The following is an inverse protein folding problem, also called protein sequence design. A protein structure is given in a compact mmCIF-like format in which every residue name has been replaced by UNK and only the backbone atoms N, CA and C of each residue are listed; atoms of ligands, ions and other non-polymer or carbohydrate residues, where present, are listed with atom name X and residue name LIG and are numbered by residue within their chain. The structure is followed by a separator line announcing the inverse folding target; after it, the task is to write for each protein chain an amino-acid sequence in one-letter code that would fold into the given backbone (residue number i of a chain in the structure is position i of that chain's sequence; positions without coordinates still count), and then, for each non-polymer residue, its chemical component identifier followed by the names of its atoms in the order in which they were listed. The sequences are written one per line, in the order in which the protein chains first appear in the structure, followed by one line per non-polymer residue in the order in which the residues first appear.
data_IF_118773723504
#
_entry.id   IF_118773723504
#
_cell.length_a   1.000
_cell.length_b   1.000
_cell.length_c   1.000
_cell.angle_alpha   90.00
_cell.angle_beta   90.00
_cell.angle_gamma   90.00
#
_symmetry.space_group_name_H-M   'P 1'
#
loop_
_entity.id
_entity.type
_entity.pdbx_description
1 polymer ?
#
# COMPACT_ATOMS: atom_id res chain seq x y z
N UNK A 1 4.31 -29.74 -6.56
CA UNK A 1 2.77 -29.96 -7.17
C UNK A 1 1.48 -30.10 -6.13
N UNK A 2 1.34 -28.54 -5.34
CA UNK A 2 0.15 -28.78 -4.61
C UNK A 2 -0.95 -28.43 -5.68
N UNK A 3 -2.24 -29.17 -5.92
CA UNK A 3 -2.87 -29.33 -6.62
C UNK A 3 -3.89 -27.97 -6.36
N UNK A 4 -3.96 -27.39 -7.41
CA UNK A 4 -5.52 -26.44 -7.20
C UNK A 4 -6.96 -27.21 -7.40
N UNK A 5 -7.09 -27.05 -6.16
CA UNK A 5 -8.28 -27.76 -6.07
C UNK A 5 -9.56 -26.60 -6.23
N UNK A 6 -10.54 -27.00 -7.06
CA UNK A 6 -11.49 -26.34 -7.45
C UNK A 6 -11.82 -24.99 -6.58
N UNK A 7 -12.45 -23.79 -7.46
CA UNK A 7 -12.46 -22.63 -6.87
C UNK A 7 -14.16 -22.72 -6.62
N UNK A 8 -14.47 -23.88 -5.68
CA UNK A 8 -15.97 -23.75 -5.42
C UNK A 8 -16.18 -24.01 -3.88
N UNK A 9 -15.18 -23.61 -3.00
CA UNK A 9 -15.68 -23.91 -1.40
C UNK A 9 -16.41 -22.75 -1.50
N UNK A 10 -17.83 -22.97 -0.32
CA UNK A 10 -18.53 -21.83 0.22
C UNK A 10 -18.23 -20.97 0.74
N UNK A 11 -17.80 -19.66 0.23
CA UNK A 11 -17.39 -18.44 1.59
C UNK A 11 -17.94 -18.98 2.76
N UNK A 12 -17.40 -19.29 3.83
CA UNK A 12 -17.33 -19.24 5.34
C UNK A 12 -18.79 -18.48 6.26
N UNK A 13 -19.84 -19.11 6.49
CA UNK A 13 -21.12 -18.69 6.76
C UNK A 13 -21.09 -17.81 8.22
N UNK A 14 -19.79 -17.46 8.94
CA UNK A 14 -19.62 -16.77 9.62
C UNK A 14 -19.71 -15.28 9.50
N UNK A 15 -19.90 -14.77 8.52
CA UNK A 15 -20.00 -13.54 7.87
C UNK A 15 -21.55 -12.30 7.85
N UNK A 16 -22.14 -13.26 8.66
CA UNK A 16 -23.65 -12.82 8.66
C UNK A 16 -23.84 -12.27 10.37
N UNK A 17 -23.39 -11.42 11.00
CA UNK A 17 -24.09 -11.07 12.07
C UNK A 17 -23.82 -9.49 12.22
N UNK A 18 -24.85 -8.63 12.06
CA UNK A 18 -24.51 -7.46 11.92
C UNK A 18 -24.57 -6.59 13.74
N UNK A 19 -22.96 -6.60 13.07
CA UNK A 19 -22.72 -5.28 14.56
C UNK A 19 -22.53 -3.78 13.44
N UNK A 20 -23.35 -3.09 14.04
CA UNK A 20 -23.05 -2.04 13.54
C UNK A 20 -22.38 -1.02 14.09
N UNK A 21 -21.11 -1.30 13.92
CA UNK A 21 -19.53 -1.17 14.42
C UNK A 21 -19.10 -0.46 13.25
N UNK A 22 -18.45 0.97 13.54
CA UNK A 22 -17.80 1.75 12.27
C UNK A 22 -17.17 1.07 11.64
N UNK A 23 -16.95 1.06 10.09
CA UNK A 23 -15.80 0.30 9.28
C UNK A 23 -14.47 1.09 10.12
N UNK A 24 -13.83 0.19 10.84
CA UNK A 24 -12.41 0.39 11.09
C UNK A 24 -11.52 -0.09 10.15
N UNK A 25 -10.50 0.90 9.56
CA UNK A 25 -9.16 0.63 8.93
C UNK A 25 -8.81 -0.73 9.45
N UNK A 26 -8.69 -1.84 8.92
CA UNK A 26 -8.45 -3.27 8.63
C UNK A 26 -6.56 -3.16 9.20
N UNK A 27 -5.97 -2.28 8.24
CA UNK A 27 -4.36 -2.56 8.39
C UNK A 27 -3.88 -1.46 9.80
N UNK A 28 -4.75 -0.67 9.81
CA UNK A 28 -4.22 0.00 10.97
C UNK A 28 -4.49 -0.96 12.31
N UNK A 29 -5.97 -1.40 12.26
CA UNK A 29 -6.27 -2.32 13.67
C UNK A 29 -5.05 -3.38 13.09
N UNK A 30 -4.43 -4.10 12.39
CA UNK A 30 -3.48 -4.93 12.27
C UNK A 30 -2.44 -4.68 12.89
N UNK A 31 -2.02 -3.29 12.33
CA UNK A 31 -0.62 -2.38 13.00
C UNK A 31 -0.66 -2.36 14.50
N UNK A 32 -2.07 -1.85 14.80
CA UNK A 32 -1.76 -1.81 16.48
C UNK A 32 -2.00 -3.12 17.31
N UNK A 33 -2.68 -4.03 16.47
CA UNK A 33 -2.09 -5.86 17.50
C UNK A 33 -0.76 -6.13 17.17
N UNK A 34 0.39 -5.61 16.69
CA UNK A 34 1.66 -5.94 15.92
C UNK A 34 2.07 -6.61 15.20
N UNK A 35 1.14 -6.91 14.59
CA UNK A 35 1.05 -7.56 13.12
C UNK A 35 1.77 -6.78 12.07
N UNK A 36 2.46 -7.39 11.57
CA UNK A 36 2.86 -7.27 10.05
C UNK A 36 1.77 -7.72 9.05
N UNK A 37 1.71 -6.68 7.77
CA UNK A 37 0.69 -6.80 6.61
C UNK A 37 1.24 -7.03 5.36
N UNK A 38 0.96 -7.90 4.56
CA UNK A 38 1.27 -7.82 3.10
C UNK A 38 0.24 -7.19 1.85
N UNK A 39 1.00 -6.80 1.00
CA UNK A 39 0.35 -5.78 0.52
C UNK A 39 0.18 -6.24 -0.83
N UNK A 40 -0.69 -6.24 -1.33
CA UNK A 40 -0.95 -6.04 -3.09
C UNK A 40 -0.56 -5.11 -3.85
N UNK A 41 0.14 -4.91 -5.11
CA UNK A 41 0.12 -3.53 -5.81
C UNK A 41 -0.43 -3.62 -7.18
N UNK A 42 -1.41 -2.46 -7.21
CA UNK A 42 -2.26 -2.32 -9.06
C UNK A 42 -1.34 -1.79 -9.78
N UNK A 43 -1.06 -1.93 -10.78
CA UNK A 43 -0.73 -1.42 -11.74
C UNK A 43 -1.59 -1.61 -12.95
N UNK A 44 -2.60 -2.33 -13.24
CA UNK A 44 -3.26 -2.69 -14.66
C UNK A 44 -4.60 -1.75 -14.10
N UNK A 45 -4.94 -1.35 -14.85
CA UNK A 45 -6.52 -0.46 -14.75
C UNK A 45 -7.86 -1.42 -14.94
N UNK A 46 -7.30 -2.31 -13.84
CA UNK A 46 -8.94 -3.29 -13.75
C UNK A 46 -9.14 -3.22 -13.05
N UNK A 47 -10.97 -2.71 -12.70
CA UNK A 47 -11.70 -3.75 -11.55
C UNK A 47 -11.42 -5.33 -11.31
N UNK A 48 -11.48 -5.83 -12.30
CA UNK A 48 -11.61 -7.29 -12.13
C UNK A 48 -10.23 -7.69 -11.54
N UNK A 49 -9.21 -6.94 -12.49
CA UNK A 49 -7.79 -7.50 -11.85
C UNK A 49 -7.72 -7.16 -10.26
N UNK A 50 -7.97 -6.08 -9.64
CA UNK A 50 -8.52 -6.04 -8.41
C UNK A 50 -9.19 -6.87 -7.61
N UNK A 51 -10.07 -7.03 -8.23
CA UNK A 51 -11.52 -8.37 -7.28
C UNK A 51 -10.32 -9.27 -7.32
N UNK A 52 -9.57 -10.42 -8.23
CA UNK A 52 -8.94 -11.14 -8.69
C UNK A 52 -7.61 -11.42 -7.15
N UNK A 53 -6.99 -10.05 -7.18
CA UNK A 53 -5.70 -9.44 -6.35
C UNK A 53 -6.51 -9.56 -4.54
N UNK A 54 -8.15 -8.95 -4.70
CA UNK A 54 -8.15 -9.11 -2.99
C UNK A 54 -8.68 -10.26 -2.32
N UNK A 55 -8.51 -11.31 -3.40
CA UNK A 55 -9.29 -12.81 -2.72
C UNK A 55 -7.72 -13.32 -3.01
N UNK A 56 -6.57 -13.25 -2.92
CA UNK A 56 -5.37 -13.86 -3.23
C UNK A 56 -4.22 -13.59 -1.43
N UNK A 57 -5.11 -13.33 -0.67
CA UNK A 57 -4.91 -13.14 1.11
C UNK A 57 -4.52 -12.11 1.52
N UNK A 58 -4.28 -11.09 0.68
CA UNK A 58 -3.13 -9.88 0.82
C UNK A 58 -3.99 -8.99 2.34
N UNK A 59 -3.53 -8.22 3.11
CA UNK A 59 -4.32 -7.72 4.20
C UNK A 59 -4.63 -6.11 3.55
N UNK A 60 -3.96 -5.86 2.40
CA UNK A 60 -3.78 -4.39 1.79
C UNK A 60 -3.70 -4.37 0.50
N UNK A 61 -4.35 -3.66 -0.21
CA UNK A 61 -4.21 -3.21 -1.72
C UNK A 61 -3.70 -2.31 -2.28
N UNK A 62 -3.53 -1.77 -2.63
CA UNK A 62 -2.30 -0.13 -3.49
C UNK A 62 -2.52 -0.09 -4.74
N UNK A 63 -3.46 0.99 -5.19
CA UNK A 63 -3.56 1.47 -6.44
C UNK A 63 -2.47 2.58 -6.68
N UNK A 64 -2.23 2.32 -8.13
CA UNK A 64 -0.86 2.57 -8.05
C UNK A 64 -0.62 3.74 -9.07
N UNK A 65 -1.38 5.03 -8.57
CA UNK A 65 -1.78 6.16 -9.89
C UNK A 65 -0.21 6.56 -10.38
N UNK A 66 0.96 6.89 -9.77
CA UNK A 66 2.34 7.48 -9.57
C UNK A 66 2.99 6.70 -11.36
N UNK A 67 3.15 5.24 -10.91
CA UNK A 67 3.88 4.48 -12.20
C UNK A 67 2.87 3.21 -13.16
N UNK A 68 1.69 2.66 -11.94
CA UNK A 68 0.72 1.93 -12.71
C UNK A 68 0.04 2.78 -13.90
N UNK A 69 -0.53 1.97 -14.82
CA UNK A 69 -1.28 2.35 -15.79
C UNK A 69 -2.51 3.07 -15.81
N UNK A 70 -2.68 3.42 -14.34
CA UNK A 70 -3.98 3.63 -13.30
C UNK A 70 -4.23 5.24 -13.28
N UNK A 71 -5.55 5.65 -13.61
CA UNK A 71 -6.03 7.16 -13.48
C UNK A 71 -7.11 7.24 -11.99
N UNK A 72 -8.06 8.21 -11.77
CA UNK A 72 -8.55 8.51 -10.72
C UNK A 72 -9.77 7.66 -11.38
N UNK A 73 -10.59 7.18 -12.37
CA UNK A 73 -11.50 6.47 -12.39
C UNK A 73 -11.30 4.94 -12.77
N UNK A 74 -9.70 4.20 -12.88
CA UNK A 74 -9.87 3.02 -12.50
C UNK A 74 -9.62 2.69 -11.41
N UNK A 75 -8.85 3.76 -10.48
CA UNK A 75 -8.80 3.25 -9.01
C UNK A 75 -9.90 3.47 -8.05
N UNK A 76 -10.76 4.12 -8.86
CA UNK A 76 -12.33 3.91 -8.19
C UNK A 76 -13.13 2.63 -8.73
N UNK A 77 -12.73 2.55 -9.87
CA UNK A 77 -13.08 0.89 -10.44
C UNK A 77 -12.87 -0.60 -9.79
N UNK A 78 -11.39 -0.12 -9.27
CA UNK A 78 -10.68 -0.99 -8.25
C UNK A 78 -11.08 -1.11 -6.96
N UNK A 79 -11.09 0.00 -6.19
CA UNK A 79 -12.02 0.18 -5.14
C UNK A 79 -13.12 -0.17 -4.56
N UNK A 80 -14.01 -0.10 -5.79
CA UNK A 80 -15.34 -1.32 -5.83
C UNK A 80 -15.48 -2.30 -6.11
N UNK A 81 -13.95 -2.95 -7.07
CA UNK A 81 -13.97 -4.38 -7.52
C UNK A 81 -13.84 -4.89 -5.73
N UNK A 82 -12.83 -4.34 -4.42
CA UNK A 82 -12.88 -4.72 -3.35
C UNK A 82 -13.66 -4.44 -2.69
N UNK A 83 -14.57 -3.55 -2.53
CA UNK A 83 -15.63 -3.50 -1.60
C UNK A 83 -16.03 -4.07 -0.54
N UNK A 84 -15.96 -5.62 -0.85
CA UNK A 84 -16.58 -6.57 -0.33
C UNK A 84 -15.48 -7.89 0.27
N UNK A 85 -14.15 -7.64 -0.10
CA UNK A 85 -13.10 -8.36 0.07
C UNK A 85 -12.42 -7.34 1.39
N UNK A 86 -12.30 -8.41 2.70
CA UNK A 86 -11.82 -7.96 3.58
C UNK A 86 -10.40 -7.12 4.02
N UNK A 87 -10.18 -6.28 2.79
CA UNK A 87 -8.44 -5.45 2.29
C UNK A 87 -8.51 -4.23 2.58
N UNK A 88 -7.27 -3.53 3.16
CA UNK A 88 -6.93 -2.37 3.30
C UNK A 88 -6.85 -1.89 1.82
N UNK A 89 -7.66 -0.60 1.79
CA UNK A 89 -7.85 0.38 0.06
C UNK A 89 -6.23 1.27 0.37
N UNK A 90 -5.49 1.00 -0.22
CA UNK A 90 -4.32 2.45 -0.33
C UNK A 90 -4.45 2.54 -1.58
N UNK A 91 -4.28 3.98 -1.87
CA UNK A 91 -3.69 4.59 -3.03
C UNK A 91 -2.25 4.93 -3.17
N UNK A 92 -1.18 4.96 -4.17
CA UNK A 92 -0.26 6.04 -4.57
C UNK A 92 -0.31 6.73 -5.24
N UNK A 93 -0.42 8.04 -4.59
CA UNK A 93 -1.00 8.80 -5.75
C UNK A 93 0.16 9.64 -6.58
N UNK A 94 0.28 10.20 -7.63
CA UNK A 94 1.04 10.77 -8.57
C UNK A 94 2.07 11.62 -8.49
N UNK A 95 1.52 12.24 -7.08
CA UNK A 95 2.36 13.85 -6.32
C UNK A 95 2.06 14.20 -5.01
N UNK A 96 3.23 14.46 -4.28
CA UNK A 96 2.07 14.84 -2.77
C UNK A 96 1.40 16.28 -3.34
N UNK A 97 0.45 16.65 -4.25
CA UNK A 97 -0.58 17.67 -4.20
C UNK A 97 -1.83 17.56 -3.60
N UNK A 98 -2.83 18.20 -3.47
CA UNK A 98 -3.80 18.53 -2.20
C UNK A 98 -4.97 17.87 -2.68
N UNK A 99 -4.88 18.49 -4.22
CA UNK A 99 -6.51 18.43 -5.11
C UNK A 99 -6.85 16.62 -5.29
N UNK A 100 -5.37 15.95 -5.74
CA UNK A 100 -5.87 15.12 -5.82
C UNK A 100 -5.82 13.75 -4.78
N UNK A 101 -4.69 14.44 -3.45
CA UNK A 101 -5.01 13.56 -2.40
C UNK A 101 -6.59 13.19 -2.11
N UNK A 102 -7.01 14.88 -2.22
CA UNK A 102 -8.12 14.90 -1.62
C UNK A 102 -9.33 13.84 -2.27
N UNK A 103 -9.34 14.23 -4.43
CA UNK A 103 -10.12 13.43 -4.93
C UNK A 103 -9.85 11.66 -4.09
N UNK A 104 -8.81 10.93 -3.68
CA UNK A 104 -8.46 9.60 -3.84
C UNK A 104 -9.09 9.37 -2.24
N UNK A 105 -9.06 10.24 -1.35
CA UNK A 105 -9.80 9.60 -0.03
C UNK A 105 -11.35 9.91 -0.38
N UNK A 106 -11.59 11.01 -1.51
CA UNK A 106 -13.02 10.88 -1.44
C UNK A 106 -13.75 9.85 -2.52
N UNK A 107 -12.68 9.33 -3.24
CA UNK A 107 -12.82 8.16 -3.94
C UNK A 107 -12.88 6.87 -3.04
N UNK A 108 -12.48 6.98 -2.25
CA UNK A 108 -12.48 5.32 -0.97
C UNK A 108 -11.29 4.84 -0.68
N UNK A 109 -10.27 5.92 -0.31
CA UNK A 109 -8.72 5.16 -0.02
C UNK A 109 -8.94 5.33 1.40
N UNK A 110 -8.29 4.09 2.10
CA UNK A 110 -8.49 4.23 3.59
C UNK A 110 -6.68 4.93 4.12
N UNK A 111 -5.99 5.02 3.06
CA UNK A 111 -4.43 5.47 3.25
C UNK A 111 -3.52 5.92 1.97
N UNK A 112 -2.76 6.91 2.14
CA UNK A 112 -2.23 7.49 1.04
C UNK A 112 -1.14 7.58 1.08
N UNK A 113 -0.46 6.91 0.45
CA UNK A 113 1.09 6.85 -0.29
C UNK A 113 1.48 8.32 -0.85
N UNK A 114 2.51 8.73 -0.66
CA UNK A 114 2.92 10.11 -1.30
C UNK A 114 4.81 9.90 -1.85
N UNK A 115 4.50 10.00 -2.79
CA UNK A 115 5.82 9.91 -3.30
C UNK A 115 6.68 11.12 -3.02
N UNK A 116 8.14 10.65 -2.88
CA UNK A 116 9.73 12.14 -3.20
C UNK A 116 8.94 12.75 -1.99
N UNK A 117 8.75 12.14 -0.71
CA UNK A 117 8.53 13.19 0.74
C UNK A 117 9.89 13.47 1.04
N UNK A 118 10.64 14.79 0.95
CA UNK A 118 11.92 15.18 1.54
C UNK A 118 12.23 15.78 2.20
N UNK A 119 11.13 16.66 2.76
CA UNK A 119 11.47 17.58 3.53
C UNK A 119 10.42 17.81 4.72
N UNK A 120 10.39 18.65 5.83
CA UNK A 120 9.35 18.45 6.85
C UNK A 120 7.98 19.06 6.60
N UNK A 121 8.34 19.85 5.60
CA UNK A 121 6.85 20.86 5.28
C UNK A 121 6.57 20.31 4.21
N UNK A 122 7.21 19.05 3.29
CA UNK A 122 6.28 18.46 2.49
C UNK A 122 5.41 17.31 3.49
N UNK A 123 6.24 16.76 4.24
CA UNK A 123 5.35 15.81 5.50
C UNK A 123 4.48 16.42 5.94
N UNK A 124 4.02 17.67 6.47
CA UNK A 124 3.01 18.55 6.92
C UNK A 124 1.92 18.89 6.00
N UNK A 125 2.54 19.43 4.89
CA UNK A 125 1.37 19.79 3.32
C UNK A 125 0.49 17.96 3.29
N UNK A 126 1.39 17.27 3.41
CA UNK A 126 1.03 15.76 2.98
C UNK A 126 -0.25 15.02 4.45
N UNK A 127 0.24 15.55 5.53
CA UNK A 127 -0.65 15.26 6.36
C UNK A 127 -1.70 16.44 6.24
N UNK A 128 -1.96 17.52 6.57
CA UNK A 128 -2.71 18.39 6.18
C UNK A 128 -3.73 17.98 5.46
N UNK A 129 -3.14 17.67 3.81
CA UNK A 129 -4.01 17.13 2.85
C UNK A 129 -5.13 16.22 3.25
N UNK A 130 -4.68 15.26 4.00
CA UNK A 130 -4.91 13.82 4.46
C UNK A 130 -6.03 14.12 5.75
N UNK A 131 -6.36 15.40 6.29
CA UNK A 131 -7.00 15.42 7.28
C UNK A 131 -8.16 16.63 7.36
N UNK A 132 -9.44 16.33 7.78
CA UNK A 132 -10.46 17.41 8.33
C UNK A 132 -10.19 18.65 8.85
N UNK A 133 -10.47 19.48 9.26
CA UNK A 133 -10.19 21.07 9.82
C UNK A 133 -10.72 20.41 11.42
N UNK A 134 -10.27 20.94 12.23
CA UNK A 134 -9.03 21.53 12.77
C UNK A 134 -7.32 20.95 12.58
N UNK A 135 -7.40 19.67 12.04
CA UNK A 135 -6.41 19.14 12.29
C UNK A 135 -5.72 18.94 10.64
N UNK A 136 -5.90 19.74 9.61
CA UNK A 136 -5.96 19.54 8.24
C UNK A 136 -6.96 20.95 7.48
N UNK A 137 -6.38 20.57 5.97
CA UNK A 137 -6.96 21.52 4.70
C UNK A 137 -7.97 20.49 3.79
N UNK A 138 -8.58 19.60 4.19
CA UNK A 138 -8.96 18.56 3.19
C UNK A 138 -10.24 19.07 3.14
N UNK A 139 -10.26 19.65 2.13
CA UNK A 139 -12.48 20.26 1.52
C UNK A 139 -12.95 18.80 2.01
N UNK A 140 -14.01 18.62 2.47
CA UNK A 140 -15.08 17.83 2.95
C UNK A 140 -16.44 17.73 1.49
N UNK A 141 -15.91 16.57 0.76
CA UNK A 141 -17.05 15.83 0.08
C UNK A 141 -16.71 14.26 -0.11
N UNK A 142 -16.98 13.58 0.77
CA UNK A 142 -16.75 12.26 0.37
C UNK A 142 -17.83 11.31 -0.07
N UNK A 143 -17.91 11.76 -1.29
CA UNK A 143 -19.05 11.48 -1.77
C UNK A 143 -19.32 9.91 -1.84
N UNK A 144 -18.15 8.83 -1.79
CA UNK A 144 -18.28 7.58 -2.26
C UNK A 144 -18.10 7.09 -0.59
N UNK A 145 -17.65 7.11 0.02
CA UNK A 145 -18.64 6.75 1.45
C UNK A 145 -19.99 6.74 1.79
N UNK A 146 -20.77 7.83 1.45
CA UNK A 146 -22.26 7.40 1.85
C UNK A 146 -22.74 6.76 0.81
N UNK A 147 -22.42 6.10 0.04
CA UNK A 147 -22.51 5.18 -0.83
C UNK A 147 -22.95 3.78 -0.25
N UNK A 148 -22.20 3.38 0.61
CA UNK A 148 -21.83 1.98 1.36
C UNK A 148 -22.45 2.32 2.93
N UNK A 149 -22.98 2.98 3.26
CA UNK A 149 -23.79 3.43 4.64
C UNK A 149 -22.96 3.86 6.19
N UNK A 150 -21.29 4.22 5.39
CA UNK A 150 -20.38 4.88 6.43
C UNK A 150 -20.70 6.34 6.27
N UNK A 151 -21.63 6.77 5.48
CA UNK A 151 -21.71 8.75 5.78
C UNK A 151 -21.53 9.38 6.52
N UNK A 152 -22.38 9.09 7.39
CA UNK A 152 -23.17 9.67 8.87
C UNK A 152 -21.83 10.16 9.71
N UNK A 153 -21.18 9.25 10.40
CA UNK A 153 -20.08 9.02 10.47
C UNK A 153 -18.64 9.22 10.18
N UNK A 154 -18.46 9.15 8.96
CA UNK A 154 -17.26 9.20 8.37
C UNK A 154 -16.07 10.37 8.21
N UNK A 155 -16.80 11.19 8.64
CA UNK A 155 -16.35 12.67 9.04
C UNK A 155 -15.63 12.80 10.85
N UNK A 156 -16.54 11.75 11.06
CA UNK A 156 -16.18 11.50 12.75
C UNK A 156 -14.63 10.63 12.89
N UNK A 157 -14.34 10.24 12.08
CA UNK A 157 -13.58 8.78 12.21
C UNK A 157 -12.43 9.19 11.12
N UNK A 158 -12.45 10.10 10.37
CA UNK A 158 -11.70 9.93 9.01
C UNK A 158 -10.24 10.73 9.51
N UNK A 159 -10.04 11.30 10.23
CA UNK A 159 -8.78 11.76 10.63
C UNK A 159 -8.27 10.93 11.88
N UNK A 160 -8.53 9.96 12.17
CA UNK A 160 -8.72 8.86 13.28
C UNK A 160 -7.81 7.33 11.80
N UNK A 161 -8.90 7.13 11.18
CA UNK A 161 -8.86 6.09 10.57
C UNK A 161 -8.13 6.33 9.10
N UNK A 162 -7.56 6.98 8.14
CA UNK A 162 -6.73 7.53 7.17
C UNK A 162 -5.29 7.61 7.17
N UNK A 163 -5.17 6.53 6.76
CA UNK A 163 -3.25 6.51 7.07
C UNK A 163 -2.51 7.52 6.25
N UNK A 164 -1.56 8.06 6.30
CA UNK A 164 -0.95 8.62 5.92
C UNK A 164 0.62 8.45 5.93
N UNK A 165 1.01 7.88 4.55
CA UNK A 165 2.69 7.44 4.68
C UNK A 165 3.38 7.69 3.67
N UNK A 166 3.99 9.01 4.00
CA UNK A 166 5.10 9.33 2.76
C UNK A 166 6.09 8.53 2.35
N UNK A 167 6.99 8.13 1.43
CA UNK A 167 7.42 7.15 1.38
C UNK A 167 9.15 8.45 1.42
N UNK A 168 9.83 7.35 1.85
CA UNK A 168 11.55 7.79 2.13
C UNK A 168 12.03 7.35 0.92
N UNK A 169 12.48 7.46 0.38
CA UNK A 169 13.07 7.21 -1.37
C UNK A 169 14.29 7.91 -1.97
N UNK A 170 14.83 8.87 -1.51
CA UNK A 170 15.85 9.50 -1.27
C UNK A 170 16.79 9.63 -0.62
N UNK A 171 18.19 10.03 -0.78
CA UNK A 171 19.08 10.63 0.17
C UNK A 171 18.77 12.11 1.11
N UNK A 172 18.45 12.80 0.41
CA UNK A 172 17.70 14.15 0.72
C UNK A 172 16.96 14.07 1.61
N UNK A 173 15.64 13.16 1.41
CA UNK A 173 14.71 12.47 2.89
C UNK A 173 15.18 11.91 4.07
N UNK A 174 16.83 10.70 3.65
CA UNK A 174 17.18 10.30 4.47
C UNK A 174 18.21 11.38 5.09
N UNK A 175 18.68 12.37 5.36
CA UNK A 175 19.19 13.82 5.77
C UNK A 175 18.12 14.34 6.18
N UNK A 176 17.10 14.11 5.64
CA UNK A 176 15.84 14.94 6.69
C UNK A 176 14.99 14.24 7.67
N UNK A 177 15.40 12.56 7.61
CA UNK A 177 14.53 11.49 8.16
C UNK A 177 13.79 11.92 9.50
N UNK A 178 14.58 12.30 10.66
CA UNK A 178 13.96 12.74 12.07
C UNK A 178 13.21 13.49 11.92
N UNK A 179 13.35 14.98 11.11
CA UNK A 179 12.55 15.82 11.19
C UNK A 179 11.13 15.79 10.16
N UNK A 180 11.32 14.60 9.19
CA UNK A 180 10.09 14.12 8.85
C UNK A 180 9.35 13.31 9.35
N UNK A 181 10.24 12.75 10.50
CA UNK A 181 9.16 11.88 11.67
C UNK A 181 8.62 12.38 12.29
N UNK A 182 8.78 13.41 12.66
CA UNK A 182 8.62 14.13 14.08
C UNK A 182 7.15 14.82 13.54
N UNK A 183 6.76 14.88 12.48
CA UNK A 183 5.43 15.60 11.96
C UNK A 183 4.44 14.87 12.62
N UNK A 184 3.69 15.45 13.20
CA UNK A 184 2.46 14.55 14.08
C UNK A 184 1.38 14.26 13.17
N UNK A 185 0.77 12.71 12.50
CA UNK A 185 0.00 12.43 11.81
C UNK A 185 0.05 11.41 10.86
N UNK A 186 1.46 11.27 11.03
CA UNK A 186 2.10 10.39 9.90
C UNK A 186 1.97 8.81 10.76
N UNK A 187 1.01 8.00 10.35
CA UNK A 187 0.91 6.44 10.47
C UNK A 187 1.99 5.84 10.33
N UNK A 188 2.68 5.63 8.82
CA UNK A 188 3.90 4.83 8.25
C UNK A 188 4.52 5.23 7.49
N UNK A 189 5.87 5.27 7.16
CA UNK A 189 6.68 5.42 6.01
C UNK A 189 6.77 4.10 4.91
N UNK A 190 6.73 4.56 3.31
CA UNK A 190 6.92 3.69 2.52
C UNK A 190 8.35 4.12 1.83
N UNK A 191 9.29 3.03 1.83
CA UNK A 191 10.53 3.29 1.28
C UNK A 191 10.16 2.14 -0.20
N UNK A 192 10.85 3.06 -1.26
CA UNK A 192 10.80 2.72 -2.58
C UNK A 192 12.53 2.78 -2.65
N UNK A 193 13.24 1.18 -2.36
CA UNK A 193 14.79 0.81 -2.72
C UNK A 193 15.23 1.20 -4.26
N UNK A 194 14.29 0.95 -5.29
CA UNK A 194 14.66 1.32 -6.24
C UNK A 194 15.22 2.90 -6.43
N UNK A 195 13.98 3.47 -6.12
CA UNK A 195 14.49 5.33 -6.20
C UNK A 195 15.63 5.56 -4.91
N UNK A 196 15.50 5.09 -3.91
CA UNK A 196 16.69 5.41 -2.80
C UNK A 196 18.10 5.20 -3.05
N UNK A 197 18.33 3.57 -3.62
CA UNK A 197 19.20 3.58 -4.43
C UNK A 197 19.87 4.25 -5.71
N UNK A 198 19.11 4.89 -6.32
CA UNK A 198 19.55 5.16 -7.97
C UNK A 198 19.64 6.88 -7.04
N UNK A 199 19.25 7.27 -6.44
CA UNK A 199 19.39 8.71 -5.22
C UNK A 199 21.09 8.95 -5.03
N UNK A 200 21.87 7.46 -4.02
CA UNK A 200 22.34 7.54 -3.76
C UNK A 200 23.51 7.46 -4.54
N UNK A 201 23.56 7.14 -5.95
CA UNK A 201 24.39 6.70 -6.99
C UNK A 201 24.50 5.00 -6.78
N UNK A 202 23.37 4.30 -6.55
CA UNK A 202 24.00 3.20 -6.69
C UNK A 202 22.72 2.48 -8.02
N UNK A 203 22.62 0.92 -8.34
CA UNK A 203 22.08 0.56 -8.95
C UNK A 203 20.63 0.34 -8.67
N UNK A 204 19.53 0.97 -9.19
CA UNK A 204 17.98 0.39 -8.73
C UNK A 204 17.90 -0.99 -9.09
N UNK A 205 17.14 -1.29 -7.67
CA UNK A 205 16.70 -2.70 -7.42
C UNK A 205 15.50 -2.83 -6.57
N UNK A 206 14.93 -3.92 -5.93
CA UNK A 206 14.10 -3.69 -5.22
C UNK A 206 14.36 -4.52 -4.11
N UNK A 207 15.23 -5.42 -4.49
CA UNK A 207 16.12 -6.68 -3.39
C UNK A 207 16.94 -6.37 -3.70
N UNK A 208 17.61 -5.47 -2.12
CA UNK A 208 18.79 -5.10 -2.42
C UNK A 208 19.83 -6.27 -1.14
N UNK A 209 20.68 -6.55 -1.17
CA UNK A 209 21.73 -6.90 -0.80
C UNK A 209 23.08 -6.30 0.04
N UNK A 210 23.06 -4.94 -0.73
CA UNK A 210 24.29 -3.76 -0.50
C UNK A 210 23.86 -3.85 1.36
N UNK A 211 24.97 -3.51 2.09
CA UNK A 211 25.24 -3.87 3.68
C UNK A 211 24.71 -2.59 3.93
N UNK A 212 25.18 -1.52 2.94
CA UNK A 212 25.13 0.35 3.12
C UNK A 212 23.48 0.13 3.50
N UNK A 213 22.59 -0.54 2.27
CA UNK A 213 21.15 -0.17 2.06
C UNK A 213 20.42 -0.52 3.21
N UNK A 214 20.92 -2.11 3.42
CA UNK A 214 20.46 -2.60 4.82
C UNK A 214 20.35 -2.22 6.33
N UNK A 215 21.88 -1.18 6.16
CA UNK A 215 21.82 -0.59 7.06
C UNK A 215 20.94 0.54 7.64
N UNK A 216 20.48 1.75 6.34
CA UNK A 216 19.78 2.42 6.00
C UNK A 216 18.48 1.63 6.37
N UNK A 217 17.74 0.38 5.56
CA UNK A 217 16.33 -0.22 6.24
C UNK A 217 16.23 -0.50 7.99
N UNK A 218 17.78 -0.77 8.35
CA UNK A 218 17.65 -0.83 9.97
C UNK A 218 17.57 0.51 10.82
N UNK A 219 17.92 1.49 10.66
CA UNK A 219 17.99 2.97 10.60
C UNK A 219 16.40 3.10 10.67
N UNK A 220 16.16 3.17 9.62
CA UNK A 220 14.06 3.54 9.40
C UNK A 220 13.75 2.82 10.20
N UNK A 221 13.17 1.30 10.09
CA UNK A 221 12.82 0.52 11.36
C UNK A 221 12.96 1.34 12.48
N UNK A 222 14.39 1.66 13.13
CA UNK A 222 14.14 2.08 14.53
C UNK A 222 13.75 3.25 14.73
N UNK A 223 14.11 3.92 14.11
CA UNK A 223 13.32 5.41 13.72
C UNK A 223 12.24 5.98 13.82
N UNK A 224 11.16 4.79 13.17
CA UNK A 224 9.56 5.02 13.10
C UNK A 224 9.66 4.32 14.31
N UNK A 225 9.75 3.07 14.91
CA UNK A 225 9.94 2.38 16.38
C UNK A 225 9.62 3.48 17.66
N UNK A 226 10.86 4.51 17.26
CA UNK A 226 10.84 5.22 18.54
C UNK A 226 9.52 6.03 18.96
N UNK A 227 8.55 6.11 17.30
CA UNK A 227 7.91 7.37 17.05
C UNK A 227 6.58 6.85 17.27
N UNK A 228 6.45 4.99 17.62
CA UNK A 228 5.11 4.76 16.72
C UNK A 228 4.58 4.41 16.04
N UNK A 229 5.55 4.75 14.86
CA UNK A 229 5.40 4.74 13.36
C UNK A 229 5.55 3.16 12.75
N UNK A 230 4.86 3.14 11.33
CA UNK A 230 5.20 1.70 10.52
C UNK A 230 5.93 2.11 9.82
N UNK A 231 7.03 1.10 9.31
CA UNK A 231 7.54 0.85 8.24
C UNK A 231 7.37 0.14 7.17
N UNK A 232 7.36 0.20 5.67
CA UNK A 232 6.32 -0.09 5.33
C UNK A 232 7.57 -0.09 3.80
N UNK A 233 8.16 -1.07 3.19
CA UNK A 233 8.79 -1.60 1.72
C UNK A 233 8.29 -2.14 0.45
N UNK A 234 8.53 -1.84 -0.32
CA UNK A 234 7.94 -2.38 -1.74
C UNK A 234 9.45 -4.02 -2.26
N UNK A 235 9.46 -4.54 -1.84
CA UNK A 235 10.16 -6.00 -2.03
C UNK A 235 10.00 -6.15 -3.51
N UNK A 236 10.46 -7.17 -4.17
CA UNK A 236 10.53 -7.87 -5.75
C UNK A 236 10.09 -9.52 -5.76
N UNK A 237 10.47 -9.87 -4.29
CA UNK A 237 9.96 -11.05 -4.14
C UNK A 237 9.90 -11.41 -2.97
N UNK A 238 8.57 -12.56 -2.54
CA UNK A 238 8.10 -12.95 -1.27
C UNK A 238 9.07 -13.56 -0.01
N UNK A 239 10.50 -13.87 -0.99
CA UNK A 239 11.66 -14.40 0.25
C UNK A 239 12.01 -12.89 1.00
N UNK A 240 12.42 -11.74 0.55
CA UNK A 240 12.74 -10.99 0.40
C UNK A 240 11.95 -10.10 1.29
N UNK A 241 10.77 -10.01 0.82
CA UNK A 241 9.60 -9.26 1.79
C UNK A 241 9.30 -10.30 3.38
N UNK A 242 9.47 -11.58 3.26
CA UNK A 242 9.59 -12.20 4.37
C UNK A 242 10.76 -12.02 5.25
N UNK A 243 11.94 -11.83 4.91
CA UNK A 243 12.98 -11.29 5.23
C UNK A 243 12.62 -10.34 5.89
N UNK A 244 12.61 -9.13 5.22
CA UNK A 244 11.85 -7.71 5.48
C UNK A 244 10.85 -7.72 6.96
N UNK A 245 9.57 -8.46 7.02
CA UNK A 245 9.15 -8.72 8.00
C UNK A 245 9.56 -9.04 9.14
N UNK A 246 10.81 -10.24 9.03
CA UNK A 246 11.76 -10.69 10.21
C UNK A 246 12.59 -9.59 10.52
N UNK A 247 13.19 -8.42 9.55
CA UNK A 247 14.10 -7.20 10.02
C UNK A 247 13.32 -6.30 10.77
N UNK A 248 11.87 -6.34 10.91
CA UNK A 248 11.40 -5.25 11.20
C UNK A 248 10.03 -4.86 10.77
N UNK A 249 10.10 -4.49 9.32
CA UNK A 249 8.84 -3.75 8.41
C UNK A 249 7.50 -4.32 9.04
N UNK A 250 6.16 -3.54 8.68
CA UNK A 250 5.09 -3.66 9.27
C UNK A 250 4.15 -3.88 7.90
N UNK A 251 4.47 -3.22 6.22
CA UNK A 251 3.59 -3.20 5.61
C UNK A 251 5.13 -4.13 4.48
N UNK A 252 4.56 -5.08 4.04
CA UNK A 252 5.68 -5.39 2.81
C UNK A 252 4.80 -5.48 1.70
N UNK A 253 5.00 -4.84 0.41
CA UNK A 253 4.67 -5.34 -1.09
C UNK A 253 5.54 -6.30 -1.81
N UNK A 254 5.05 -7.41 -2.46
CA UNK A 254 5.23 -8.22 -3.41
C UNK A 254 5.06 -7.89 -4.68
N UNK A 255 5.58 -7.40 -5.26
CA UNK A 255 5.83 -6.83 -6.97
C UNK A 255 4.61 -5.99 -7.68
N UNK A 256 4.15 -6.01 -8.42
CA UNK A 256 2.81 -5.86 -8.53
C UNK A 256 2.12 -7.15 -9.49
N UNK A 257 0.27 -6.63 -9.94
CA UNK A 257 -0.61 -7.57 -10.17
C UNK A 257 0.05 -7.97 -11.75
N UNK A 258 0.77 -7.07 -12.81
CA UNK A 258 1.41 -7.12 -14.14
C UNK A 258 2.59 -8.12 -13.92
N UNK A 259 3.40 -7.81 -12.80
CA UNK A 259 4.56 -8.98 -13.12
C UNK A 259 3.99 -10.09 -12.23
N UNK A 260 3.31 -10.44 -11.36
CA UNK A 260 3.00 -11.58 -10.82
C UNK A 260 2.18 -12.17 -11.99
N UNK A 261 1.30 -11.64 -12.67
CA UNK A 261 0.47 -12.46 -13.88
C UNK A 261 1.52 -12.74 -15.06
N UNK A 262 2.40 -11.78 -15.19
CA UNK A 262 3.28 -11.95 -16.14
C UNK A 262 4.18 -13.42 -15.79
N UNK A 263 4.72 -13.47 -14.42
CA UNK A 263 5.84 -14.65 -13.81
C UNK A 263 4.78 -16.06 -14.25
N UNK A 264 3.36 -15.87 -13.86
CA UNK A 264 3.44 -16.99 -13.91
C UNK A 264 3.07 -17.30 -15.24
N UNK A 265 2.63 -16.46 -15.96
CA UNK A 265 2.41 -16.85 -17.63
C UNK A 265 3.97 -17.21 -18.32
N UNK A 266 4.69 -16.80 -17.93
CA UNK A 266 6.01 -17.43 -18.36
C UNK A 266 6.04 -18.88 -17.88
N UNK A 267 6.18 -19.21 -16.77
CA UNK A 267 6.26 -20.35 -15.72
C UNK A 267 5.39 -21.19 -17.00
N UNK A 268 3.76 -20.91 -16.74
CA UNK A 268 3.10 -21.89 -17.63
C UNK A 268 3.59 -22.04 -18.81
N UNK A 269 4.18 -21.25 -19.83
CA UNK A 269 4.53 -21.56 -21.10
C UNK A 269 5.51 -22.53 -21.31
N UNK A 270 6.23 -22.16 -20.42
CA UNK A 270 7.82 -22.80 -20.23
C UNK A 270 7.54 -24.51 -19.73
N UNK A 271 6.26 -24.73 -18.80
CA UNK A 271 6.05 -26.27 -18.72
C UNK A 271 5.67 -26.64 -19.92
N UNK A 272 4.69 -25.95 -20.46
CA UNK A 272 4.31 -26.72 -21.82
C UNK A 272 5.51 -27.08 -22.76
N UNK A 273 6.56 -25.92 -22.89
CA UNK A 273 7.73 -26.62 -24.16
C UNK A 273 8.60 -27.65 -23.97
N UNK A 274 8.77 -27.63 -22.09
CA UNK A 274 8.95 -28.80 -21.45
C UNK A 274 8.63 -30.23 -21.79
N UNK A 275 7.59 -30.24 -21.48
CA UNK A 275 6.86 -31.30 -22.05
C UNK A 275 6.88 -31.95 -23.67
N UNK A 276 6.88 -31.09 -24.50
CA UNK A 276 6.14 -31.36 -25.94
C UNK A 276 7.70 -31.20 -26.46
N UNK A 277 8.12 -30.71 -25.62
CA UNK A 277 10.33 -31.14 -26.58
C UNK A 277 10.47 -30.35 -27.72
N UNK A 278 10.89 -31.31 -28.68
CA UNK A 278 11.27 -30.85 -30.29
C UNK A 278 9.92 -30.56 -30.85
N UNK A 279 8.97 -30.41 -30.40
CA UNK A 279 7.62 -30.09 -31.37
C UNK A 279 7.83 -28.66 -31.20
N UNK A 280 8.46 -27.73 -30.51
CA UNK A 280 8.75 -25.86 -30.75
C UNK A 280 8.92 -25.67 -32.42
#
# INVERSE_FOLDING_TARGET
LARIESFQDPIPKTLRQGSTTMSTNSLKARWKSGKAAVNGWLAIPSGFSAEVIAQCGFDSVTVDMQHGVQDYQSMVQCFQAMERHPVARLVRVPWNEPGIIGKALDGGAWGVIAPMINTREQAESLVSSCRYPPHGTRSNGPIRHGTYGVASDYQKIANDEILVIPMIETKQALDNLEAILDVKGIDGIYVGPSDLAFSMGKTPKLDHEDPEILKIYERLIAECSKRGIYAGIHCGTAEYAARMIKMGFRLTTIANDSGLMAKAALEAVADVWKEVGSLR
#
